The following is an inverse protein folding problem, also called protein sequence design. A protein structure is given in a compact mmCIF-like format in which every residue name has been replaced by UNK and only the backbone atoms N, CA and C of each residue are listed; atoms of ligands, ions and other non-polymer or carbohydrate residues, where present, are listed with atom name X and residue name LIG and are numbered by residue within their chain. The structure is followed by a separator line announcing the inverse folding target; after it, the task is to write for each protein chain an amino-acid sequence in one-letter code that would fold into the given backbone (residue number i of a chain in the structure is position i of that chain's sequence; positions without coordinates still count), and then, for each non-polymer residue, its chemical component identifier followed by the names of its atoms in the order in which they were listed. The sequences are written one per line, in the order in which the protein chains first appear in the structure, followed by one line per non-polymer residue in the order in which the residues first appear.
data_IF_001803985756
#
_entry.id   IF_001803985756
#
_cell.length_a   1.000
_cell.length_b   1.000
_cell.length_c   1.000
_cell.angle_alpha   90.00
_cell.angle_beta   90.00
_cell.angle_gamma   90.00
#
_symmetry.space_group_name_H-M   'P 1'
#
loop_
_entity.id
_entity.type
_entity.pdbx_description
1 polymer ?
#
# COMPACT_ATOMS: atom_id res chain seq x y z
N UNK A 1 -62.38 -32.37 -54.91
CA UNK A 1 -61.68 -32.51 -53.10
C UNK A 1 -61.73 -31.09 -53.03
N UNK A 2 -62.99 -30.23 -52.22
CA UNK A 2 -63.62 -30.45 -51.22
C UNK A 2 -62.23 -30.40 -49.55
N UNK A 3 -62.33 -30.17 -48.77
CA UNK A 3 -63.65 -29.37 -47.97
C UNK A 3 -62.90 -28.14 -47.14
N UNK A 4 -62.72 -26.90 -46.66
CA UNK A 4 -64.01 -26.07 -46.67
C UNK A 4 -64.17 -26.13 -44.56
N UNK A 5 -64.49 -25.33 -43.76
CA UNK A 5 -65.09 -25.38 -42.69
C UNK A 5 -63.70 -25.04 -41.35
N UNK A 6 -64.49 -24.43 -40.13
CA UNK A 6 -64.75 -23.19 -39.97
C UNK A 6 -64.87 -22.67 -38.86
N UNK A 7 -64.80 -20.84 -38.54
CA UNK A 7 -65.34 -20.37 -37.55
C UNK A 7 -64.65 -20.55 -36.16
N UNK A 8 -64.62 -19.65 -35.17
CA UNK A 8 -65.61 -18.57 -35.13
C UNK A 8 -65.45 -17.38 -33.49
N UNK A 9 -65.98 -16.13 -33.50
CA UNK A 9 -66.06 -15.22 -32.70
C UNK A 9 -65.05 -14.83 -31.59
N UNK A 10 -64.98 -13.46 -30.98
CA UNK A 10 -66.12 -12.86 -30.86
C UNK A 10 -65.76 -10.71 -31.03
N UNK A 11 -66.22 -9.95 -31.50
CA UNK A 11 -66.78 -8.77 -31.01
C UNK A 11 -66.11 -7.43 -30.78
N UNK A 12 -65.56 -7.20 -31.48
CA UNK A 12 -66.13 -5.77 -31.28
C UNK A 12 -66.76 -4.93 -30.07
N UNK A 13 -67.17 -3.73 -29.78
CA UNK A 13 -66.42 -2.57 -29.67
C UNK A 13 -66.56 -1.47 -29.18
N UNK A 14 -65.98 -0.42 -28.71
CA UNK A 14 -66.15 1.45 -28.58
C UNK A 14 -66.85 1.49 -27.23
N UNK A 15 -65.89 2.46 -26.79
CA UNK A 15 -65.96 3.93 -26.19
C UNK A 15 -64.90 4.47 -25.34
N UNK A 16 -64.54 5.45 -25.90
CA UNK A 16 -63.56 6.28 -25.05
C UNK A 16 -62.50 7.15 -25.53
N UNK A 17 -62.89 8.31 -26.45
CA UNK A 17 -62.06 9.16 -27.00
C UNK A 17 -60.86 10.65 -26.04
N UNK A 18 -59.88 10.48 -26.56
CA UNK A 18 -59.05 11.89 -26.30
C UNK A 18 -57.43 11.65 -27.54
N UNK A 19 -58.02 12.87 -27.75
CA UNK A 19 -56.70 13.63 -28.38
C UNK A 19 -55.44 13.19 -28.26
N UNK A 20 -54.56 12.85 -28.99
CA UNK A 20 -53.22 13.79 -29.00
C UNK A 20 -52.44 13.97 -30.24
N UNK A 21 -51.50 15.26 -30.43
CA UNK A 21 -51.38 15.35 -31.51
C UNK A 21 -50.03 15.06 -31.97
N UNK A 22 -50.24 15.03 -32.87
CA UNK A 22 -48.45 14.26 -33.77
C UNK A 22 -47.60 15.90 -33.27
N UNK A 23 -46.51 16.28 -32.87
CA UNK A 23 -45.48 17.00 -32.83
C UNK A 23 -44.40 16.30 -33.39
N UNK A 24 -44.25 16.60 -34.66
CA UNK A 24 -42.47 15.64 -35.60
C UNK A 24 -41.63 16.90 -34.59
N UNK A 25 -41.19 16.11 -33.68
CA UNK A 25 -39.85 16.88 -33.16
C UNK A 25 -38.72 15.89 -33.91
N UNK A 26 -37.70 16.74 -35.23
CA UNK A 26 -36.53 16.43 -35.53
C UNK A 26 -35.36 17.34 -34.60
N UNK A 27 -35.45 16.36 -33.89
CA UNK A 27 -34.06 16.08 -32.88
C UNK A 27 -33.04 15.59 -33.75
N UNK A 28 -32.39 16.29 -34.21
CA UNK A 28 -30.60 16.30 -34.93
C UNK A 28 -29.93 15.37 -33.46
N UNK A 29 -30.11 14.25 -33.84
CA UNK A 29 -29.62 13.29 -32.60
C UNK A 29 -28.01 13.58 -32.39
N UNK A 30 -27.50 15.01 -31.68
CA UNK A 30 -26.71 15.00 -31.24
C UNK A 30 -26.05 13.08 -30.51
N UNK A 31 -25.45 12.27 -30.96
CA UNK A 31 -24.69 11.04 -30.04
C UNK A 31 -23.69 11.71 -29.49
N UNK A 32 -24.63 12.20 -28.26
CA UNK A 32 -23.72 12.28 -26.70
C UNK A 32 -22.93 11.17 -26.57
N UNK A 33 -21.73 10.87 -27.59
CA UNK A 33 -20.56 9.63 -26.67
C UNK A 33 -21.28 10.32 -24.71
N UNK A 34 -21.86 9.28 -24.25
CA UNK A 34 -21.51 9.44 -22.81
C UNK A 34 -20.34 8.87 -22.66
N UNK A 35 -19.32 9.10 -22.44
CA UNK A 35 -18.29 8.44 -21.76
C UNK A 35 -18.79 7.74 -20.60
N UNK A 36 -18.77 6.52 -21.12
CA UNK A 36 -19.02 5.43 -19.28
C UNK A 36 -17.97 5.66 -18.97
N UNK A 37 -18.25 7.22 -18.12
CA UNK A 37 -17.53 7.46 -16.68
C UNK A 37 -17.76 6.44 -15.71
N UNK A 38 -16.84 5.09 -15.89
CA UNK A 38 -17.06 4.03 -14.82
C UNK A 38 -16.97 5.04 -13.64
N UNK A 39 -17.91 4.87 -12.60
CA UNK A 39 -17.31 5.56 -11.12
C UNK A 39 -15.99 4.74 -11.22
N UNK A 40 -15.08 5.48 -10.55
CA UNK A 40 -13.92 4.74 -10.45
C UNK A 40 -13.81 5.17 -8.74
N UNK A 41 -14.91 3.96 -8.70
CA UNK A 41 -14.76 3.18 -6.90
C UNK A 41 -14.18 3.11 -6.60
N UNK A 42 -13.25 3.25 -5.00
CA UNK A 42 -12.34 2.57 -4.13
C UNK A 42 -12.39 1.47 -3.66
N UNK A 43 -10.86 1.15 -4.06
CA UNK A 43 -10.28 -0.30 -3.75
C UNK A 43 -10.63 -1.72 -3.40
N UNK A 44 -11.23 -2.15 -4.46
CA UNK A 44 -11.54 -3.44 -4.86
C UNK A 44 -9.76 -4.36 -4.48
N UNK A 45 -10.08 -5.21 -3.61
CA UNK A 45 -8.65 -6.47 -3.54
C UNK A 45 -9.76 -7.25 -4.31
N UNK A 46 -8.81 -8.46 -4.74
CA UNK A 46 -9.30 -9.39 -5.58
C UNK A 46 -9.46 -10.79 -5.18
N UNK A 47 -8.89 -10.89 -4.05
CA UNK A 47 -8.03 -12.10 -3.25
C UNK A 47 -8.22 -11.94 -2.01
N UNK A 48 -8.64 -13.15 -1.42
CA UNK A 48 -7.95 -13.35 0.12
C UNK A 48 -7.37 -14.90 0.29
N UNK A 49 -6.40 -14.84 1.74
CA UNK A 49 -5.83 -15.81 1.75
C UNK A 49 -5.32 -15.99 2.91
N UNK A 50 -5.39 -16.70 3.68
CA UNK A 50 -4.13 -17.65 4.62
C UNK A 50 -3.16 -17.78 4.39
N UNK A 51 -2.15 -16.88 4.88
CA UNK A 51 -0.17 -17.19 4.49
C UNK A 51 -0.47 -18.10 5.87
N UNK A 52 0.46 -18.70 5.90
CA UNK A 52 1.07 -19.78 7.06
C UNK A 52 -0.26 -20.72 7.63
N UNK A 53 -0.45 -20.81 8.99
CA UNK A 53 -0.36 -21.98 9.56
C UNK A 53 -2.30 -21.21 10.57
N UNK A 54 -2.70 -20.30 9.44
CA UNK A 54 -3.98 -19.63 10.02
C UNK A 54 -5.31 -21.11 10.04
N UNK A 55 -5.33 -21.59 11.65
CA UNK A 55 -6.26 -22.86 11.96
C UNK A 55 -7.75 -22.24 12.48
N UNK A 56 -7.92 -21.08 13.06
CA UNK A 56 -9.43 -20.90 13.11
C UNK A 56 -10.47 -20.14 12.05
N UNK A 57 -11.74 -19.52 12.52
CA UNK A 57 -12.36 -18.78 11.62
C UNK A 57 -11.61 -16.97 11.55
N UNK A 58 -11.85 -16.86 10.23
CA UNK A 58 -10.96 -15.25 9.50
C UNK A 58 -12.09 -15.32 8.63
N UNK A 59 -12.75 -13.47 8.66
CA UNK A 59 -13.00 -12.76 7.89
C UNK A 59 -13.07 -11.24 6.94
N UNK A 60 -13.27 -10.79 6.11
CA UNK A 60 -12.75 -9.46 5.81
C UNK A 60 -14.59 -9.37 5.56
N UNK A 61 -14.85 -7.74 5.76
CA UNK A 61 -16.07 -7.14 5.61
C UNK A 61 -15.56 -5.74 5.11
N UNK A 62 -16.22 -5.25 3.67
CA UNK A 62 -15.90 -3.66 3.39
C UNK A 62 -17.29 -3.15 3.53
N UNK A 63 -17.47 -2.01 4.15
CA UNK A 63 -18.45 -0.97 5.07
C UNK A 63 -17.90 0.08 3.71
N UNK A 64 -19.12 -0.18 2.60
CA UNK A 64 -19.01 0.99 1.59
C UNK A 64 -19.71 2.72 2.31
N UNK A 65 -20.71 2.37 3.05
CA UNK A 65 -21.17 3.83 3.72
C UNK A 65 -19.57 4.53 4.78
N UNK A 66 -18.75 3.50 5.17
CA UNK A 66 -17.99 4.33 5.99
C UNK A 66 -16.20 4.18 5.04
N UNK A 67 -16.39 3.83 3.63
CA UNK A 67 -15.26 3.36 2.81
C UNK A 67 -13.95 2.61 4.12
N UNK A 68 -14.44 1.73 4.78
CA UNK A 68 -13.45 0.61 5.53
C UNK A 68 -13.50 -1.01 5.35
N UNK A 69 -12.61 -1.10 5.71
CA UNK A 69 -12.33 -2.44 5.61
C UNK A 69 -12.05 -3.42 6.91
N UNK A 70 -13.02 -3.81 7.31
CA UNK A 70 -13.49 -4.88 8.75
C UNK A 70 -12.55 -5.91 8.79
N UNK A 71 -11.39 -6.22 9.23
CA UNK A 71 -10.98 -7.40 8.74
C UNK A 71 -10.09 -8.47 10.46
N UNK A 72 -10.87 -9.91 10.26
CA UNK A 72 -10.66 -10.48 11.35
C UNK A 72 -9.63 -11.22 11.08
N UNK A 73 -8.82 -11.16 11.45
CA UNK A 73 -7.09 -12.53 11.38
C UNK A 73 -6.72 -13.15 12.43
N UNK A 74 -5.74 -14.04 12.13
CA UNK A 74 -5.61 -14.82 13.36
C UNK A 74 -3.87 -15.19 12.60
N UNK A 75 -3.11 -16.00 13.51
CA UNK A 75 -1.70 -16.58 13.15
C UNK A 75 -0.63 -16.50 14.27
N UNK A 76 0.25 -17.37 13.89
CA UNK A 76 1.47 -17.05 14.90
C UNK A 76 2.44 -15.58 15.28
N UNK A 77 2.50 -15.49 14.26
CA UNK A 77 3.14 -13.99 13.98
C UNK A 77 3.33 -13.61 12.50
N UNK A 78 4.07 -12.73 12.12
CA UNK A 78 4.71 -12.24 10.95
C UNK A 78 6.00 -11.82 11.14
N UNK A 79 7.02 -12.62 11.43
CA UNK A 79 8.79 -12.51 12.06
C UNK A 79 9.49 -13.91 11.83
N UNK A 80 10.56 -13.47 11.70
CA UNK A 80 11.62 -14.26 11.68
C UNK A 80 11.37 -15.14 10.08
N UNK A 81 12.09 -16.65 9.94
CA UNK A 81 11.77 -17.10 8.24
C UNK A 81 10.08 -17.19 7.56
N UNK A 82 9.11 -17.09 8.77
CA UNK A 82 7.85 -17.62 8.52
C UNK A 82 7.25 -16.59 8.74
N UNK A 83 5.95 -16.94 8.15
CA UNK A 83 4.49 -15.83 8.43
C UNK A 83 3.02 -16.38 8.50
N UNK A 84 2.43 -16.39 9.62
CA UNK A 84 1.29 -17.01 9.82
C UNK A 84 0.44 -15.45 10.19
N UNK A 85 -0.58 -15.17 9.22
CA UNK A 85 -1.49 -13.96 9.15
C UNK A 85 -2.91 -14.50 7.73
N UNK A 86 -3.90 -13.43 8.38
CA UNK A 86 -4.47 -13.69 7.41
C UNK A 86 -4.46 -12.21 6.54
N UNK A 87 -4.64 -12.48 5.08
CA UNK A 87 -4.17 -11.57 3.81
C UNK A 87 -5.33 -11.18 2.69
N UNK A 88 -6.01 -9.88 2.83
CA UNK A 88 -6.62 -9.20 1.44
C UNK A 88 -5.70 -8.88 1.23
N UNK A 89 -5.84 -9.22 -0.62
CA UNK A 89 -5.13 -9.01 -1.68
C UNK A 89 -5.39 -8.05 -3.05
N UNK A 90 -4.77 -7.47 -3.84
CA UNK A 90 -4.96 -8.00 -5.08
C UNK A 90 -3.34 -7.66 -5.74
N UNK A 91 -3.27 -8.00 -6.92
CA UNK A 91 -2.47 -8.00 -7.72
C UNK A 91 -1.93 -6.68 -8.11
N UNK A 92 -0.71 -6.35 -8.13
CA UNK A 92 -0.32 -4.94 -8.93
C UNK A 92 1.40 -4.71 -9.22
N UNK A 93 1.18 -3.85 -10.02
CA UNK A 93 2.47 -3.60 -11.20
C UNK A 93 3.47 -2.44 -10.70
N UNK A 94 4.24 -3.20 -11.05
CA UNK A 94 5.64 -1.42 -11.05
C UNK A 94 5.43 -0.52 -9.49
N UNK A 95 5.62 0.66 -9.74
CA UNK A 95 5.82 1.65 -8.88
C UNK A 95 4.23 1.62 -8.28
N UNK A 96 4.25 1.39 -6.57
CA UNK A 96 2.43 2.17 -6.05
C UNK A 96 2.96 2.77 -4.66
N UNK A 97 1.82 3.09 -4.38
CA UNK A 97 1.60 4.13 -2.89
C UNK A 97 0.94 3.77 -2.42
N UNK A 98 0.66 2.85 -1.07
CA UNK A 98 -0.87 2.61 -0.14
C UNK A 98 -0.35 3.74 0.91
N UNK A 99 -1.87 3.83 1.40
CA UNK A 99 -2.08 4.93 2.56
C UNK A 99 -3.15 4.07 3.31
N UNK A 100 -3.07 3.64 4.70
CA UNK A 100 -4.31 3.54 5.81
C UNK A 100 -4.34 4.38 7.00
N UNK A 101 -5.29 4.49 8.04
CA UNK A 101 -5.05 4.33 9.20
C UNK A 101 -5.45 3.22 10.11
N UNK A 102 -5.36 2.69 10.91
CA UNK A 102 -6.16 1.68 11.91
C UNK A 102 -6.49 1.62 12.88
N UNK A 103 -7.38 0.80 13.48
CA UNK A 103 -8.07 0.96 14.78
C UNK A 103 -8.36 -0.40 14.78
N UNK A 104 -8.09 -0.83 16.00
CA UNK A 104 -8.01 -2.18 16.20
C UNK A 104 -9.88 -2.38 17.34
N UNK A 105 -10.07 -3.20 17.43
CA UNK A 105 -11.48 -3.77 18.25
C UNK A 105 -11.41 -4.48 19.38
N UNK A 106 -11.68 -3.86 19.89
CA UNK A 106 -11.25 -4.72 21.89
C UNK A 106 -10.11 -4.17 22.09
N UNK A 107 -9.41 -4.74 23.43
CA UNK A 107 -8.00 -4.24 23.66
C UNK A 107 -7.00 -5.57 23.45
N UNK A 108 -7.32 -6.70 22.68
CA UNK A 108 -6.58 -7.85 22.43
C UNK A 108 -6.33 -8.72 23.48
N UNK A 109 -5.35 -9.81 23.17
CA UNK A 109 -4.93 -10.68 23.97
C UNK A 109 -3.65 -10.36 24.12
N UNK A 110 -3.13 -9.94 23.16
CA UNK A 110 -1.47 -10.45 22.86
C UNK A 110 -1.14 -8.73 22.40
N UNK A 111 -0.09 -8.05 22.62
CA UNK A 111 0.10 -6.57 22.75
C UNK A 111 0.87 -6.50 21.31
N UNK A 112 1.51 -7.34 20.89
CA UNK A 112 2.19 -7.66 19.74
C UNK A 112 0.91 -7.81 17.98
N UNK A 113 -0.06 -8.59 18.64
CA UNK A 113 -0.88 -8.71 17.53
C UNK A 113 -0.70 -7.51 16.60
N UNK A 114 -0.81 -7.60 14.87
CA UNK A 114 -0.43 -7.07 13.99
C UNK A 114 -1.29 -6.92 13.10
N UNK A 115 -1.63 -5.57 12.44
CA UNK A 115 -2.70 -4.75 11.66
C UNK A 115 -1.61 -4.30 10.54
N UNK A 116 -1.76 -4.66 9.33
CA UNK A 116 -0.52 -3.79 8.35
C UNK A 116 -1.13 -3.34 6.93
N UNK A 117 -0.37 -3.01 6.38
CA UNK A 117 0.10 -2.66 4.52
C UNK A 117 0.81 -3.79 4.40
N UNK A 118 0.39 -4.55 3.37
CA UNK A 118 1.62 -5.37 3.13
C UNK A 118 1.98 -5.56 1.82
N UNK A 119 3.35 -5.54 0.98
CA UNK A 119 3.93 -5.99 0.09
C UNK A 119 4.11 -7.23 -0.22
N UNK A 120 4.52 -7.85 -0.89
CA UNK A 120 5.06 -9.73 -1.11
C UNK A 120 4.87 -10.16 -2.21
N UNK A 121 6.39 -10.48 -2.58
CA UNK A 121 6.72 -10.85 -3.79
C UNK A 121 6.04 -12.38 -4.61
N UNK A 122 4.96 -13.04 -3.32
CA UNK A 122 4.14 -14.47 -3.25
C UNK A 122 2.90 -14.40 -2.18
N UNK A 123 2.61 -15.74 -2.13
CA UNK A 123 1.58 -16.35 -1.06
C UNK A 123 2.36 -16.65 -0.14
N UNK A 124 3.46 -17.70 -0.35
CA UNK A 124 4.24 -18.69 0.61
C UNK A 124 4.34 -18.01 1.85
N UNK A 125 4.20 -18.35 3.34
CA UNK A 125 4.86 -18.22 4.87
C UNK A 125 5.97 -17.46 4.07
N UNK A 126 6.84 -17.99 3.62
CA UNK A 126 8.52 -17.51 3.71
C UNK A 126 8.89 -16.37 2.80
N UNK A 127 8.02 -16.07 2.17
CA UNK A 127 8.35 -15.28 0.67
C UNK A 127 9.13 -13.83 1.15
N UNK A 128 9.59 -13.43 0.44
CA UNK A 128 10.26 -11.72 0.42
C UNK A 128 8.93 -11.12 0.71
N UNK A 129 9.02 -10.02 1.65
CA UNK A 129 8.01 -9.05 1.83
C UNK A 129 8.43 -7.59 2.67
N UNK A 130 7.94 -6.98 2.27
CA UNK A 130 7.75 -5.14 3.15
C UNK A 130 6.40 -4.99 3.60
N UNK A 131 6.34 -4.83 5.41
CA UNK A 131 4.88 -4.46 5.42
C UNK A 131 5.26 -2.52 6.27
N UNK A 132 4.10 -1.85 6.54
CA UNK A 132 3.80 -1.00 7.61
C UNK A 132 2.94 -1.98 8.22
N UNK A 133 3.05 -1.89 9.49
CA UNK A 133 2.82 -2.41 10.66
C UNK A 133 2.42 -1.61 11.70
N UNK A 134 1.34 -1.63 12.44
CA UNK A 134 0.41 -1.42 13.60
C UNK A 134 0.63 -2.65 14.53
N UNK A 135 1.10 -2.46 15.95
CA UNK A 135 0.91 -3.58 16.87
C UNK A 135 0.22 -2.90 17.63
N UNK A 136 -0.74 -3.78 18.07
CA UNK A 136 -1.66 -3.94 19.19
C UNK A 136 -1.45 -2.88 20.26
N UNK A 137 -0.54 -3.01 21.06
CA UNK A 137 0.47 -1.90 21.71
C UNK A 137 0.35 -0.46 21.21
N UNK A 138 0.19 -0.18 19.63
CA UNK A 138 0.48 1.24 19.41
C UNK A 138 2.05 1.45 18.78
N UNK A 139 2.32 0.06 18.71
CA UNK A 139 4.02 -0.12 17.97
C UNK A 139 3.97 -0.14 16.57
N UNK A 140 4.32 1.13 15.76
CA UNK A 140 4.60 1.18 14.47
C UNK A 140 5.74 0.99 13.85
N UNK A 141 5.82 0.17 12.57
CA UNK A 141 6.87 -0.45 12.19
C UNK A 141 6.98 -0.32 10.76
N UNK A 142 8.09 -0.47 10.06
CA UNK A 142 8.46 -0.91 8.47
C UNK A 142 9.16 -2.05 8.76
N UNK A 143 7.76 -3.25 8.75
CA UNK A 143 9.23 -4.41 9.17
C UNK A 143 9.46 -5.65 7.17
N UNK A 144 10.18 -5.98 7.17
CA UNK A 144 10.92 -6.74 5.45
C UNK A 144 11.28 -7.78 6.08
N UNK A 145 11.71 -8.88 4.86
CA UNK A 145 12.06 -9.92 4.56
C UNK A 145 12.88 -9.72 2.95
N UNK A 146 13.88 -9.86 3.38
CA UNK A 146 15.10 -10.01 1.97
C UNK A 146 14.72 -10.44 0.48
N UNK A 147 15.11 -12.31 1.51
CA UNK A 147 15.20 -13.11 0.18
C UNK A 147 13.89 -14.60 1.39
N UNK A 148 13.29 -15.36 0.44
CA UNK A 148 13.02 -16.48 0.84
C UNK A 148 13.32 -17.30 1.72
N UNK A 149 12.59 -17.22 3.38
CA UNK A 149 13.23 -18.20 4.37
C UNK A 149 14.20 -17.33 5.06
N UNK A 150 14.54 -15.86 4.67
CA UNK A 150 15.51 -14.86 5.29
C UNK A 150 14.67 -14.40 6.60
N UNK A 151 15.36 -13.96 7.34
CA UNK A 151 14.94 -13.22 9.04
C UNK A 151 14.22 -11.95 8.44
N UNK A 152 12.63 -11.75 9.09
CA UNK A 152 12.18 -10.58 9.13
C UNK A 152 13.58 -9.17 9.92
N UNK A 153 13.28 -8.18 9.55
CA UNK A 153 13.77 -7.59 10.26
C UNK A 153 13.14 -6.29 10.30
N UNK A 154 13.02 -4.93 10.93
CA UNK A 154 12.46 -3.70 11.63
C UNK A 154 12.87 -2.65 11.57
N UNK A 155 12.22 -1.61 10.86
CA UNK A 155 12.95 0.17 11.56
C UNK A 155 11.15 0.59 11.99
N UNK A 156 11.68 0.93 13.33
CA UNK A 156 10.72 1.25 14.14
C UNK A 156 10.35 2.98 13.98
N UNK A 157 9.51 3.07 14.10
CA UNK A 157 8.59 4.63 13.78
C UNK A 157 9.25 5.48 14.95
N UNK A 158 8.83 6.78 14.72
CA UNK A 158 9.41 7.76 15.92
C UNK A 158 8.27 8.09 16.33
N UNK A 159 6.96 7.68 16.01
CA UNK A 159 5.91 8.54 16.96
C UNK A 159 4.72 6.85 16.81
N UNK A 160 4.26 6.55 18.15
CA UNK A 160 3.11 5.46 18.25
C UNK A 160 1.70 6.03 17.91
N UNK A 161 1.08 5.00 17.44
CA UNK A 161 -0.55 5.08 16.90
C UNK A 161 -1.32 5.96 18.16
N UNK A 162 -2.63 6.25 17.78
CA UNK A 162 -2.82 6.30 16.51
C UNK A 162 -2.03 7.68 15.72
N UNK A 163 -1.77 7.12 14.28
CA UNK A 163 -1.02 7.26 13.20
C UNK A 163 -1.66 6.81 11.92
N UNK A 164 -1.16 7.48 10.56
CA UNK A 164 -1.75 7.46 9.46
C UNK A 164 -0.51 6.80 8.63
N UNK A 165 -0.45 5.21 8.47
CA UNK A 165 0.45 4.85 7.42
C UNK A 165 0.85 4.95 6.18
N UNK A 166 2.07 5.39 5.61
CA UNK A 166 1.82 5.35 4.18
C UNK A 166 3.03 4.71 3.47
N UNK A 167 3.02 3.38 3.05
CA UNK A 167 3.98 2.91 2.30
C UNK A 167 4.54 3.09 0.54
N UNK A 168 5.67 3.23 0.17
CA UNK A 168 5.65 4.01 -1.21
C UNK A 168 6.63 3.18 -1.56
N UNK A 169 6.28 2.37 -3.29
CA UNK A 169 7.23 1.70 -3.94
C UNK A 169 7.56 2.38 -5.24
N UNK A 170 9.43 2.45 -5.03
CA UNK A 170 10.08 2.89 -6.03
C UNK A 170 11.11 2.21 -6.80
N UNK A 171 10.53 1.43 -7.84
CA UNK A 171 11.79 0.04 -8.54
C UNK A 171 11.73 -0.67 -7.13
N UNK A 172 12.99 -0.91 -7.06
CA UNK A 172 13.30 -2.17 -5.49
C UNK A 172 13.84 -0.93 -4.36
N UNK A 173 13.56 0.53 -4.14
CA UNK A 173 13.33 1.07 -3.23
C UNK A 173 11.52 0.99 -2.48
N UNK A 174 11.77 0.72 -1.02
CA UNK A 174 11.11 0.93 -0.21
C UNK A 174 10.74 2.04 1.12
N UNK A 175 10.01 2.81 0.64
CA UNK A 175 9.84 4.05 1.92
C UNK A 175 8.57 3.90 2.65
N UNK A 176 8.58 3.93 4.14
CA UNK A 176 7.43 4.32 4.73
C UNK A 176 7.54 5.88 5.85
N UNK A 177 6.34 6.36 5.57
CA UNK A 177 6.07 7.58 6.33
C UNK A 177 4.87 7.31 6.99
N UNK A 178 4.61 8.01 8.15
CA UNK A 178 3.49 7.97 9.12
C UNK A 178 3.13 9.32 9.52
N UNK A 179 1.92 9.94 9.41
CA UNK A 179 1.45 11.24 9.23
C UNK A 179 0.99 10.97 11.21
N UNK A 180 0.93 11.80 11.62
CA UNK A 180 0.38 12.28 13.06
C UNK A 180 0.05 13.56 13.26
N UNK A 181 -0.84 14.37 13.59
CA UNK A 181 -1.41 15.37 14.16
C UNK A 181 -1.03 16.77 12.93
N UNK A 182 -0.75 16.17 11.79
CA UNK A 182 -0.41 16.84 10.50
C UNK A 182 0.72 17.02 9.53
N UNK A 183 1.96 16.45 11.23
CA UNK A 183 3.09 15.94 10.89
C UNK A 183 3.86 14.86 10.11
N UNK A 184 4.44 15.06 8.73
CA UNK A 184 4.74 13.54 8.31
C UNK A 184 6.00 13.23 8.83
N UNK A 185 6.29 11.81 9.21
CA UNK A 185 7.60 11.35 9.70
C UNK A 185 7.94 10.31 9.03
N UNK A 186 9.03 10.30 8.30
CA UNK A 186 10.12 9.38 7.79
C UNK A 186 10.24 8.61 9.08
N UNK A 187 10.01 6.98 8.23
CA UNK A 187 10.40 5.99 9.50
C UNK A 187 11.81 5.28 8.73
N UNK A 188 11.60 5.15 7.31
CA UNK A 188 12.93 4.52 6.67
C UNK A 188 12.91 4.38 5.29
N UNK A 189 13.87 4.32 4.10
CA UNK A 189 13.78 3.51 3.33
C UNK A 189 15.18 2.32 3.16
N UNK A 190 14.00 0.90 2.54
CA UNK A 190 15.36 -0.28 2.11
C UNK A 190 14.34 -0.38 1.26
N UNK A 191 15.58 -1.32 0.75
CA UNK A 191 16.00 -2.14 -0.66
C UNK A 191 15.60 -3.38 -0.37
N UNK A 192 14.92 -3.52 -1.48
CA UNK A 192 14.19 -5.48 -1.39
C UNK A 192 14.03 -5.20 -2.76
N UNK A 193 14.40 -6.89 -3.38
CA UNK A 193 14.46 -7.43 -4.32
C UNK A 193 13.14 -8.00 -5.15
N UNK A 194 12.03 -7.37 -4.95
CA UNK A 194 10.42 -8.00 -5.08
C UNK A 194 10.48 -8.08 -6.52
N UNK A 195 9.60 -9.23 -6.83
CA UNK A 195 9.28 -9.02 -8.70
C UNK A 195 8.61 -7.61 -9.09
N UNK A 196 8.24 -7.83 -10.53
CA UNK A 196 7.56 -6.40 -11.12
C UNK A 196 6.10 -6.31 -10.58
N UNK A 197 5.39 -7.38 -10.93
CA UNK A 197 4.08 -8.01 -10.44
C UNK A 197 4.32 -8.40 -8.88
N UNK A 198 3.68 -7.98 -7.97
CA UNK A 198 3.53 -8.19 -6.17
C UNK A 198 2.15 -8.45 -5.99
N UNK A 199 2.05 -8.97 -4.45
CA UNK A 199 0.64 -9.25 -4.18
C UNK A 199 0.53 -8.08 -2.77
N UNK A 200 -0.40 -7.14 -2.91
CA UNK A 200 -0.41 -6.16 -2.16
C UNK A 200 -1.76 -5.69 -1.71
N UNK A 201 -1.80 -5.77 0.03
CA UNK A 201 -3.31 -5.93 0.38
C UNK A 201 -2.96 -5.58 1.98
N UNK A 202 -4.14 -5.54 2.49
CA UNK A 202 -4.25 -5.54 4.26
C UNK A 202 -3.89 -6.71 4.41
N UNK A 203 -3.10 -7.10 6.07
CA UNK A 203 -2.73 -8.66 6.65
C UNK A 203 -3.31 -7.91 8.18
N UNK A 204 -3.75 -9.17 8.62
CA UNK A 204 -3.91 -9.16 10.06
C UNK A 204 -3.87 -10.47 10.64
N UNK A 205 -2.89 -10.74 12.15
CA UNK A 205 -1.84 -11.41 12.64
C UNK A 205 -2.67 -11.36 14.16
N UNK A 206 -3.01 -12.53 14.61
CA UNK A 206 -3.48 -11.69 16.67
C UNK A 206 -2.18 -12.27 17.30
N UNK A 207 -0.92 -13.07 16.66
CA UNK A 207 0.79 -13.40 17.30
C UNK A 207 -0.24 -14.57 18.31
N UNK A 208 -1.02 -15.72 17.96
CA UNK A 208 -1.39 -16.80 18.63
C UNK A 208 -2.45 -17.48 17.54
N UNK A 209 -2.13 -17.89 16.90
CA UNK A 209 -2.66 -19.22 16.08
C UNK A 209 -4.08 -19.60 16.13
N UNK A 210 -4.31 -19.70 18.21
CA UNK A 210 -5.68 -20.70 18.52
C UNK A 210 -6.62 -19.11 18.48
N UNK A 211 -6.13 -18.10 18.58
CA UNK A 211 -7.34 -16.71 18.69
C UNK A 211 -7.59 -16.12 17.24
N UNK A 212 -8.74 -15.46 17.11
CA UNK A 212 -8.37 -14.22 16.45
C UNK A 212 -8.86 -12.63 16.74
N UNK A 213 -7.98 -12.02 16.04
CA UNK A 213 -8.38 -10.56 16.72
C UNK A 213 -8.81 -9.43 15.28
N UNK A 214 -9.76 -8.39 15.61
CA UNK A 214 -9.93 -7.37 14.62
C UNK A 214 -9.54 -6.38 14.14
N UNK A 215 -9.16 -6.20 13.22
CA UNK A 215 -8.79 -4.81 12.61
C UNK A 215 -9.88 -4.01 12.43
N UNK A 216 -9.65 -2.51 12.00
CA UNK A 216 -10.37 -1.65 11.12
C UNK A 216 -9.07 -1.27 10.73
N UNK A 217 -9.68 -1.14 9.28
CA UNK A 217 -8.62 0.03 7.88
C UNK A 217 -9.70 1.03 7.40
N UNK A 218 -9.40 2.21 7.50
CA UNK A 218 -10.29 3.67 6.70
C UNK A 218 -9.04 4.57 6.54
N UNK A 219 -9.77 5.58 5.71
CA UNK A 219 -8.62 6.38 4.58
C UNK A 219 -7.62 5.53 3.83
N UNK A 220 -8.03 4.34 3.46
CA UNK A 220 -7.40 3.83 2.49
C UNK A 220 -7.10 4.58 1.17
N UNK A 221 -5.78 4.31 1.05
CA UNK A 221 -5.08 4.67 -0.62
C UNK A 221 -4.55 3.64 -1.42
N UNK A 222 -5.19 3.20 -2.89
CA UNK A 222 -3.84 2.65 -3.56
C UNK A 222 -3.60 2.84 -5.12
N UNK A 223 -2.31 3.43 -5.22
CA UNK A 223 -2.01 4.31 -6.07
C UNK A 223 -0.89 3.57 -6.88
N UNK A 224 -1.49 3.01 -8.09
CA UNK A 224 0.03 2.43 -9.22
C UNK A 224 0.35 3.61 -10.06
N UNK A 225 1.43 4.03 -10.04
CA UNK A 225 2.17 4.83 -10.69
C UNK A 225 3.17 4.42 -11.68
N UNK A 226 3.51 3.28 -11.88
CA UNK A 226 3.22 2.03 -12.94
C UNK A 226 4.77 1.66 -12.82
N UNK A 227 5.54 1.02 -14.55
CA UNK A 227 6.98 0.35 -14.36
C UNK A 227 7.19 2.03 -14.69
N UNK A 228 8.29 2.10 -14.17
CA UNK A 228 9.49 2.92 -14.67
C UNK A 228 10.67 2.46 -14.78
N UNK A 229 11.31 2.48 -15.90
CA UNK A 229 12.67 1.67 -17.02
C UNK A 229 13.44 2.70 -15.73
N UNK A 230 14.74 1.55 -15.28
CA UNK A 230 15.73 1.76 -14.60
C UNK A 230 16.46 2.99 -15.01
N UNK A 231 17.13 2.82 -16.49
CA UNK A 231 17.22 4.04 -16.92
C UNK A 231 16.68 5.59 -17.04
N UNK A 232 15.30 5.64 -16.72
CA UNK A 232 14.45 6.71 -16.36
C UNK A 232 14.44 6.83 -15.13
N UNK A 233 14.78 6.56 -14.39
CA UNK A 233 14.63 6.78 -13.22
C UNK A 233 15.32 7.94 -12.77
N UNK A 234 15.36 9.08 -11.76
CA UNK A 234 15.84 10.11 -11.47
C UNK A 234 16.68 9.78 -9.82
N UNK A 235 17.48 9.28 -10.44
CA UNK A 235 18.21 9.17 -8.92
C UNK A 235 18.31 10.53 -8.34
N UNK A 236 17.74 10.20 -6.77
CA UNK A 236 17.93 11.37 -5.76
C UNK A 236 18.70 11.15 -4.82
N UNK A 237 19.64 11.70 -4.27
CA UNK A 237 20.45 11.05 -2.80
C UNK A 237 20.51 12.06 -2.09
N UNK A 238 20.17 11.27 -0.75
CA UNK A 238 20.33 12.38 0.69
C UNK A 238 21.46 11.85 1.59
N UNK A 239 22.19 12.78 1.82
CA UNK A 239 23.06 12.46 3.08
C UNK A 239 22.18 13.12 4.33
N UNK A 240 22.00 12.06 5.12
CA UNK A 240 21.74 12.17 6.65
C UNK A 240 22.60 12.03 7.73
N UNK A 241 22.06 12.65 8.69
CA UNK A 241 22.98 12.02 10.11
C UNK A 241 21.72 11.51 10.84
N UNK A 242 21.79 10.26 11.62
CA UNK A 242 21.05 9.78 12.71
C UNK A 242 21.48 9.90 14.01
N UNK A 243 20.88 10.73 15.25
CA UNK A 243 21.63 10.78 16.25
C UNK A 243 20.87 9.59 16.71
N UNK A 244 21.79 8.82 17.37
CA UNK A 244 21.46 7.18 18.28
C UNK A 244 20.25 7.02 19.09
N UNK A 245 20.72 7.88 19.80
CA UNK A 245 19.66 7.70 21.24
C UNK A 245 18.42 7.62 21.16
N UNK A 246 18.06 8.52 20.40
CA UNK A 246 16.35 9.41 19.74
C UNK A 246 16.03 9.11 18.26
N UNK A 247 17.18 8.65 17.57
CA UNK A 247 16.88 8.25 16.08
C UNK A 247 16.53 9.46 15.48
N UNK A 248 16.68 10.93 15.72
CA UNK A 248 16.30 11.65 15.37
C UNK A 248 17.47 11.92 13.74
N UNK A 249 16.79 12.08 12.35
CA UNK A 249 17.31 12.49 11.46
C UNK A 249 17.49 13.86 10.80
N UNK A 250 18.72 14.43 10.28
CA UNK A 250 18.71 15.32 9.83
C UNK A 250 19.59 15.28 8.34
N UNK A 251 18.62 16.03 7.68
CA UNK A 251 19.40 15.84 6.39
C UNK A 251 20.03 16.70 6.28
N UNK A 252 21.57 16.46 5.80
CA UNK A 252 22.82 17.56 5.79
C UNK A 252 22.49 18.07 4.01
N UNK A 253 22.50 17.32 3.30
CA UNK A 253 22.48 17.48 1.79
C UNK A 253 21.42 16.87 1.08
N UNK A 254 21.26 16.97 -0.38
CA UNK A 254 20.00 16.37 -1.37
C UNK A 254 20.59 16.96 -2.81
N UNK A 255 20.73 15.88 -3.64
CA UNK A 255 21.21 16.19 -5.06
C UNK A 255 20.05 15.17 -5.52
N UNK A 256 20.14 15.18 -6.96
CA UNK A 256 19.94 14.48 -7.92
C UNK A 256 21.17 13.83 -9.01
N UNK A 257 21.50 13.15 -7.86
CA UNK A 257 23.14 12.46 -8.36
C UNK A 257 22.85 11.28 -7.27
N UNK A 258 23.93 10.10 -8.08
CA UNK A 258 24.19 9.05 -7.25
C UNK A 258 25.09 9.42 -5.80
N UNK A 259 24.83 9.11 -4.56
CA UNK A 259 25.77 9.09 -3.39
C UNK A 259 25.73 8.12 -3.03
N UNK A 260 27.18 7.38 -3.07
CA UNK A 260 27.53 6.55 -1.99
C UNK A 260 28.70 6.27 -1.02
N UNK A 261 28.82 5.62 0.36
CA UNK A 261 29.90 5.23 1.01
C UNK A 261 30.15 6.22 1.30
N UNK A 262 28.84 6.83 2.18
CA UNK A 262 29.18 8.30 3.33
C UNK A 262 29.62 7.46 4.57
N UNK A 263 30.35 8.85 4.63
CA UNK A 263 31.43 8.31 5.96
C UNK A 263 31.96 9.14 7.08
N UNK A 264 32.35 9.69 7.87
CA UNK A 264 32.60 10.97 8.93
C UNK A 264 34.19 11.21 8.44
N UNK A 265 34.40 12.21 9.49
CA UNK A 265 35.61 12.89 9.23
C UNK A 265 36.27 12.42 10.64
N UNK A 266 37.36 12.04 10.89
CA UNK A 266 37.77 11.91 12.43
C UNK A 266 37.46 12.73 13.62
N UNK A 267 37.47 13.57 12.67
CA UNK A 267 37.10 14.96 14.00
C UNK A 267 35.87 15.22 13.95
N UNK A 268 34.74 14.41 13.45
CA UNK A 268 33.64 14.73 13.60
C UNK A 268 32.69 15.28 12.58
N UNK A 269 33.81 16.98 11.94
CA UNK A 269 33.07 17.82 11.27
C UNK A 269 32.12 17.86 9.95
N UNK A 270 32.80 16.70 9.35
CA UNK A 270 33.16 16.45 7.66
C UNK A 270 32.40 15.08 7.72
N UNK A 271 31.20 14.47 6.91
CA UNK A 271 31.28 13.94 6.31
C UNK A 271 31.99 13.63 4.94
N UNK A 272 32.40 12.58 4.22
CA UNK A 272 33.15 11.65 2.82
C UNK A 272 31.73 11.30 2.38
N UNK A 273 31.32 11.70 1.13
CA UNK A 273 31.02 10.27 0.64
C UNK A 273 31.10 10.60 -1.30
N UNK A 274 31.28 9.59 -2.11
CA UNK A 274 31.35 9.30 -3.68
C UNK A 274 30.42 9.61 -4.30
N UNK A 275 30.37 10.19 -5.25
CA UNK A 275 29.56 10.67 -6.49
C UNK A 275 30.58 10.92 -7.79
N UNK A 276 29.89 10.34 -8.75
CA UNK A 276 30.15 10.14 -9.93
C UNK A 276 32.08 9.68 -10.10
N UNK A 277 32.36 8.51 -9.31
CA UNK A 277 33.29 8.06 -9.41
C UNK A 277 34.59 9.16 -8.61
N UNK A 278 34.02 10.06 -7.83
CA UNK A 278 34.82 10.88 -7.07
C UNK A 278 34.77 11.59 -5.27
N UNK A 279 35.18 11.54 -4.70
CA UNK A 279 34.86 11.37 -3.10
C UNK A 279 34.47 13.15 -3.13
N UNK A 280 33.97 13.19 -2.44
CA UNK A 280 33.18 14.66 -1.95
C UNK A 280 33.27 14.84 -0.16
N UNK A 281 33.64 15.86 0.20
CA UNK A 281 33.48 16.75 1.50
C UNK A 281 32.44 17.46 1.54
N UNK A 282 31.72 17.77 2.76
CA UNK A 282 30.30 18.50 3.10
C UNK A 282 30.44 18.61 5.13
N UNK A 283 30.57 19.86 5.65
CA UNK A 283 30.17 19.81 6.86
C UNK A 283 29.38 19.32 7.44
N UNK A 284 28.84 18.94 8.69
CA UNK A 284 27.73 17.69 8.84
C UNK A 284 26.86 18.74 9.09
N UNK A 285 27.13 20.53 9.55
CA UNK A 285 25.75 21.26 9.49
C UNK A 285 25.00 21.29 7.59
N UNK A 286 25.40 20.75 7.16
CA UNK A 286 25.43 21.25 5.48
C UNK A 286 26.26 22.31 4.90
N UNK A 287 25.94 22.64 3.56
CA UNK A 287 26.66 23.49 3.29
C UNK A 287 26.70 23.33 1.60
N UNK A 288 28.02 23.59 0.95
CA UNK A 288 28.23 22.96 -0.17
C UNK A 288 29.47 22.18 -0.72
N UNK A 289 29.25 21.04 -1.19
CA UNK A 289 29.77 19.90 -0.89
C UNK A 289 31.47 20.86 -1.64
N UNK A 290 32.76 19.75 -1.92
CA UNK A 290 34.08 19.76 -1.75
C UNK A 290 34.23 19.45 -2.78
N UNK A 291 34.57 18.87 -3.81
CA UNK A 291 35.62 17.47 -4.54
C UNK A 291 37.07 17.82 -3.33
N UNK A 292 37.11 16.44 -2.86
CA UNK A 292 38.58 16.00 -2.50
C UNK A 292 39.49 15.78 -3.23
N UNK A 293 40.54 16.67 -3.36
CA UNK A 293 41.54 15.63 -4.29
C UNK A 293 42.19 14.62 -3.72
N UNK A 294 42.11 13.25 -4.11
CA UNK A 294 42.66 12.07 -3.98
C UNK A 294 44.20 11.75 -5.02
N UNK A 295 44.52 12.60 -5.43
CA UNK A 295 45.89 12.68 -6.33
C UNK A 295 46.99 12.63 -5.19
#
# INVERSE_FOLDING_TARGET
MQYISYDSRTRDSILGVLFLLLFTILTSGRVAHAQIIEPLGSMEFTGETKVGDVKVPVSVQYDSANETYRITGSGNNMWLNEDDFFYVWRKAKGDLKVETDVKWIGKGKIDDRKAAWVIRAGLAKDDPYIDAVDHGRGLICLQYRLVKGGTTHEVRSPVWAPARMILERTGNQFTMWVVKDGIRYTVGTVSIDLPEEVYAGLGVCSHDSTISETAIFSNLKFQETGVVPMDKRVIESTLETVEIDSGIRTTVYKAKEHFEAPNWSRDGKLLYYNMNGKIYTIPVAGGTPKLLNTA
#
